data_IF_304387071727
#
_entry.id   IF_304387071727
#
_cell.length_a   1.000
_cell.length_b   1.000
_cell.length_c   1.000
_cell.angle_alpha   90.00
_cell.angle_beta   90.00
_cell.angle_gamma   90.00
#
_symmetry.space_group_name_H-M   'P 1'
#
loop_
_entity.id
_entity.type
_entity.pdbx_description
1 polymer ?
#
# COMPACT_ATOMS: atom_id res chain seq x y z
N UNK A 1 21.03 10.57 -9.28
CA UNK A 1 20.63 10.91 -7.70
C UNK A 1 20.24 9.72 -7.32
N UNK A 2 20.21 9.61 -5.99
CA UNK A 2 20.30 8.24 -5.43
C UNK A 2 18.45 8.18 -4.72
N UNK A 3 17.69 7.11 -4.96
CA UNK A 3 16.49 7.38 -4.05
C UNK A 3 16.19 7.74 -2.91
N UNK A 4 15.57 8.62 -2.37
CA UNK A 4 14.71 9.21 -1.20
C UNK A 4 13.60 9.68 -1.24
N UNK A 5 13.57 9.38 -0.15
CA UNK A 5 12.02 9.78 0.42
C UNK A 5 11.74 11.54 0.80
N UNK A 6 10.89 12.15 0.75
CA UNK A 6 10.46 13.39 1.32
C UNK A 6 8.61 13.56 1.84
N UNK A 7 8.83 14.01 2.87
CA UNK A 7 7.75 14.54 3.47
C UNK A 7 7.59 16.00 2.62
N UNK A 8 6.09 16.32 2.04
CA UNK A 8 5.93 17.45 1.63
C UNK A 8 4.63 17.76 2.55
N UNK A 9 4.72 19.30 2.73
CA UNK A 9 3.51 19.93 3.33
C UNK A 9 3.19 20.60 2.74
N UNK A 10 1.70 20.11 2.35
CA UNK A 10 0.64 20.94 1.10
C UNK A 10 0.42 22.47 1.22
N UNK A 11 -0.03 22.75 2.69
CA UNK A 11 -0.03 24.35 3.00
C UNK A 11 1.15 25.26 2.79
N UNK A 12 2.18 24.29 3.77
CA UNK A 12 3.52 25.10 3.76
C UNK A 12 4.37 25.24 2.16
N UNK A 13 4.06 24.18 1.92
CA UNK A 13 4.73 23.78 0.63
C UNK A 13 6.60 23.66 1.17
N UNK A 14 6.48 23.49 2.25
CA UNK A 14 7.64 22.92 2.28
C UNK A 14 8.41 21.41 2.21
N UNK A 15 8.93 21.37 2.09
CA UNK A 15 9.80 20.13 1.67
C UNK A 15 10.88 19.52 1.96
N UNK A 16 11.00 18.32 2.95
CA UNK A 16 12.01 17.73 3.91
C UNK A 16 12.10 16.35 3.50
N UNK A 17 13.43 15.92 3.04
CA UNK A 17 14.31 14.58 3.12
C UNK A 17 13.89 13.95 4.58
N UNK A 18 13.38 12.64 4.75
CA UNK A 18 13.52 12.28 5.42
C UNK A 18 14.50 10.51 5.49
N UNK A 19 14.88 10.43 4.34
CA UNK A 19 15.50 9.28 4.14
C UNK A 19 16.93 9.31 3.38
N UNK A 20 17.68 8.74 2.89
CA UNK A 20 19.29 9.22 2.29
C UNK A 20 19.49 7.68 2.06
N UNK A 21 18.98 6.66 2.57
CA UNK A 21 20.09 5.64 2.95
C UNK A 21 21.11 4.49 1.68
N UNK A 22 21.94 4.09 1.58
CA UNK A 22 22.44 3.64 0.25
C UNK A 22 20.78 2.41 -0.06
N UNK A 23 20.86 2.50 -1.32
CA UNK A 23 20.44 1.17 -2.07
C UNK A 23 18.78 2.08 -1.65
N UNK A 24 17.56 1.08 -2.12
CA UNK A 24 16.42 1.26 -2.16
C UNK A 24 15.88 2.68 -0.96
N UNK A 25 15.02 3.51 -1.47
CA UNK A 25 14.12 3.82 -0.66
C UNK A 25 12.80 4.50 -0.98
N UNK A 26 12.02 3.58 -0.70
CA UNK A 26 10.75 3.64 -1.53
C UNK A 26 9.60 3.34 -0.67
N UNK A 27 8.53 3.67 -1.45
CA UNK A 27 6.83 2.95 -0.99
C UNK A 27 6.35 3.50 0.36
N UNK A 28 6.54 4.65 0.84
CA UNK A 28 6.29 5.09 2.22
C UNK A 28 4.44 5.31 2.72
N UNK A 29 4.47 4.68 3.26
CA UNK A 29 3.11 4.93 3.89
C UNK A 29 3.41 5.51 5.84
N UNK A 30 2.27 6.58 5.57
CA UNK A 30 1.90 7.01 7.43
C UNK A 30 1.31 6.58 7.96
N UNK A 31 1.71 5.94 9.24
CA UNK A 31 0.53 5.50 9.79
C UNK A 31 -1.24 6.20 10.24
N UNK A 32 -2.07 5.78 10.85
CA UNK A 32 -3.60 6.40 10.53
C UNK A 32 -3.17 8.00 11.26
N UNK A 33 -2.13 7.90 12.67
CA UNK A 33 -2.28 8.58 13.36
C UNK A 33 -1.29 9.98 13.05
N UNK A 34 -0.49 9.58 11.67
CA UNK A 34 0.69 10.25 11.18
C UNK A 34 2.12 10.70 12.00
N UNK A 35 2.28 10.11 13.31
CA UNK A 35 3.00 9.88 13.73
C UNK A 35 4.33 9.03 13.58
N UNK A 36 4.43 7.85 12.24
CA UNK A 36 4.94 6.93 11.62
C UNK A 36 5.22 7.26 10.49
N UNK A 37 6.18 6.51 9.98
CA UNK A 37 6.49 6.39 8.51
C UNK A 37 6.69 4.91 8.14
N UNK A 38 5.83 3.85 8.17
CA UNK A 38 6.64 2.58 7.14
C UNK A 38 7.44 3.00 6.15
N UNK A 39 8.10 2.74 5.28
CA UNK A 39 8.79 2.46 4.04
C UNK A 39 9.94 0.87 3.93
N UNK A 40 9.87 0.83 2.61
CA UNK A 40 11.03 0.05 2.25
C UNK A 40 12.22 0.84 2.00
N UNK A 41 13.22 -0.41 2.92
CA UNK A 41 14.87 0.46 2.73
C UNK A 41 15.71 -0.84 2.27
N UNK A 42 16.39 -0.81 1.77
CA UNK A 42 17.97 -2.27 1.30
C UNK A 42 18.84 -1.57 1.79
N UNK A 43 18.84 -1.00 2.43
CA UNK A 43 20.22 -0.63 3.33
C UNK A 43 21.27 -1.53 3.92
N UNK A 44 20.40 -2.53 4.67
CA UNK A 44 21.40 -3.99 5.48
C UNK A 44 21.29 -4.90 4.50
N UNK A 45 21.34 -4.74 2.54
CA UNK A 45 21.30 -5.92 2.08
C UNK A 45 19.96 -5.98 1.09
N UNK A 46 18.68 -6.98 1.05
CA UNK A 46 17.67 -6.96 0.56
C UNK A 46 16.56 -5.97 1.35
N UNK A 47 15.60 -5.19 0.37
CA UNK A 47 14.65 -4.53 0.92
C UNK A 47 13.57 -5.44 1.85
N UNK A 48 13.55 -4.36 3.02
CA UNK A 48 12.49 -4.94 4.04
C UNK A 48 12.23 -3.68 4.67
N UNK A 49 10.82 -4.04 5.43
CA UNK A 49 10.01 -3.18 6.01
C UNK A 49 10.57 -2.56 7.24
N UNK A 50 11.14 -1.14 7.07
CA UNK A 50 11.04 -0.12 8.18
C UNK A 50 10.16 0.77 9.01
N UNK A 51 10.35 1.37 9.94
CA UNK A 51 9.19 2.29 10.32
C UNK A 51 10.27 3.17 10.78
N UNK A 52 10.01 4.41 10.50
CA UNK A 52 10.65 5.84 11.10
C UNK A 52 9.48 6.26 12.34
N UNK A 53 10.18 6.40 13.29
CA UNK A 53 9.32 7.53 14.01
C UNK A 53 9.65 9.01 13.83
N UNK A 54 8.47 9.93 13.78
CA UNK A 54 8.99 11.11 13.13
C UNK A 54 8.36 12.27 14.47
N UNK A 55 7.74 11.83 16.05
CA UNK A 55 7.37 12.84 16.08
C UNK A 55 9.06 12.04 17.33
N UNK A 56 10.26 11.36 17.43
CA UNK A 56 10.94 11.79 18.32
C UNK A 56 11.84 12.56 17.89
N UNK A 57 12.78 12.54 18.55
CA UNK A 57 13.97 13.63 18.22
C UNK A 57 14.93 13.35 19.27
N UNK A 58 16.60 12.53 18.51
CA UNK A 58 16.07 12.50 17.16
C UNK A 58 15.46 11.41 16.75
N UNK A 59 14.90 11.31 15.21
CA UNK A 59 13.79 10.33 14.51
C UNK A 59 14.63 9.13 14.83
N UNK A 60 13.76 7.97 15.00
CA UNK A 60 14.06 6.69 15.48
C UNK A 60 13.74 6.06 14.20
N UNK A 61 14.83 4.81 13.77
CA UNK A 61 14.63 3.86 12.53
C UNK A 61 14.61 2.77 13.02
N UNK A 62 13.60 1.99 13.01
CA UNK A 62 13.16 0.45 13.18
C UNK A 62 13.18 -0.74 12.20
N UNK A 63 13.90 -1.79 11.99
CA UNK A 63 13.99 -2.67 10.99
C UNK A 63 12.80 -3.75 11.79
N UNK A 64 11.79 -3.47 10.59
CA UNK A 64 10.97 -4.53 10.84
C UNK A 64 11.10 -5.90 10.79
N UNK A 65 11.57 -5.98 9.26
CA UNK A 65 11.53 -7.84 8.88
C UNK A 65 12.82 -7.51 8.12
N UNK A 66 13.13 -9.07 8.82
CA UNK A 66 14.57 -9.71 7.99
C UNK A 66 14.02 -11.23 7.78
N UNK A 67 14.15 -11.23 6.65
CA UNK A 67 14.10 -12.28 5.92
C UNK A 67 14.56 -12.62 4.42
N UNK A 68 15.00 -13.57 3.85
CA UNK A 68 16.19 -13.49 2.72
C UNK A 68 15.02 -12.78 1.59
N UNK A 69 13.35 -13.25 1.47
CA UNK A 69 12.47 -13.08 0.44
C UNK A 69 12.65 -11.35 0.33
N UNK A 70 11.73 -10.88 -0.42
CA UNK A 70 11.75 -9.10 -0.32
C UNK A 70 10.45 -9.13 0.42
N UNK A 71 10.47 -8.07 1.20
CA UNK A 71 9.15 -7.23 1.85
C UNK A 71 9.19 -5.83 1.20
N UNK A 72 7.95 -5.80 0.88
CA UNK A 72 7.47 -4.68 0.04
C UNK A 72 6.30 -4.10 0.32
N UNK A 73 5.85 -2.55 -0.06
CA UNK A 73 4.56 -2.13 -0.47
C UNK A 73 4.00 -1.60 0.97
N UNK A 74 4.53 -1.58 2.11
CA UNK A 74 3.93 -1.35 3.34
C UNK A 74 2.46 -0.66 3.78
N UNK A 75 1.01 -1.44 4.14
CA UNK A 75 0.41 -0.25 4.60
C UNK A 75 0.32 -0.75 5.87
N UNK A 76 -0.53 0.44 6.71
CA UNK A 76 -1.20 0.26 8.07
C UNK A 76 -2.63 -0.03 8.15
N UNK A 77 -2.74 -1.08 9.14
CA UNK A 77 -4.29 -1.38 9.36
C UNK A 77 -4.46 -0.15 10.49
N UNK A 78 -6.09 -0.01 10.36
CA UNK A 78 -6.33 1.41 10.70
C UNK A 78 -6.29 1.38 12.16
N UNK A 79 -6.13 0.67 13.27
CA UNK A 79 -5.49 1.25 14.67
C UNK A 79 -4.21 0.67 14.04
N UNK A 80 -3.70 1.22 13.03
CA UNK A 80 -1.83 1.44 13.39
C UNK A 80 -1.09 0.57 14.25
N UNK A 81 -1.73 -0.72 14.74
CA UNK A 81 -1.30 -2.10 15.40
C UNK A 81 -0.50 -2.99 14.38
N UNK A 82 -0.55 -2.98 13.04
CA UNK A 82 -0.17 -3.49 11.93
C UNK A 82 0.52 -3.00 11.05
N UNK A 83 1.52 -3.95 10.01
CA UNK A 83 1.83 -3.63 8.95
C UNK A 83 1.33 -5.27 7.99
N UNK A 84 0.64 -4.35 6.86
CA UNK A 84 -0.01 -5.31 5.97
C UNK A 84 1.56 -4.71 4.66
N UNK A 85 1.87 -5.97 4.21
CA UNK A 85 2.82 -5.86 3.20
C UNK A 85 3.01 -6.87 2.70
N UNK A 86 3.98 -6.73 0.84
CA UNK A 86 3.93 -7.57 0.11
C UNK A 86 5.26 -8.65 0.38
N UNK A 87 5.28 -9.86 0.38
CA UNK A 87 6.44 -10.77 0.37
C UNK A 87 6.14 -11.64 -0.17
N UNK A 88 7.37 -12.52 -0.98
CA UNK A 88 7.59 -13.79 -2.14
C UNK A 88 8.41 -14.71 -0.70
N UNK A 89 8.47 -14.09 0.38
CA UNK A 89 9.22 -15.58 1.52
C UNK A 89 8.36 -16.82 1.07
N UNK A 90 7.56 -16.83 1.21
CA UNK A 90 6.59 -17.95 0.31
C UNK A 90 6.97 -18.74 -1.00
N UNK A 91 7.90 -18.17 -1.86
CA UNK A 91 7.81 -18.50 -3.13
C UNK A 91 7.40 -17.20 -4.38
N UNK A 92 6.39 -16.92 -4.59
CA UNK A 92 5.53 -16.08 -5.21
C UNK A 92 5.11 -15.14 -4.30
N UNK A 93 5.19 -13.30 -4.57
CA UNK A 93 4.09 -12.39 -3.99
C UNK A 93 3.45 -12.60 -3.44
N UNK A 94 2.86 -12.72 -2.08
CA UNK A 94 1.61 -12.61 -1.59
C UNK A 94 1.40 -11.63 -0.18
N UNK A 95 0.18 -11.68 -0.06
CA UNK A 95 -0.08 -10.16 1.00
C UNK A 95 0.56 -11.05 2.71
N UNK A 96 0.96 -10.24 3.64
CA UNK A 96 1.14 -10.72 4.35
C UNK A 96 0.92 -9.82 5.67
N UNK A 97 0.49 -9.70 7.19
CA UNK A 97 0.09 -9.12 8.14
C UNK A 97 1.27 -9.30 9.12
N UNK A 98 2.05 -8.28 9.72
CA UNK A 98 2.92 -8.09 10.58
C UNK A 98 2.39 -7.41 12.04
N UNK A 99 2.37 -8.19 13.00
CA UNK A 99 1.36 -7.37 14.56
C UNK A 99 2.83 -6.53 15.13
N UNK A 100 2.73 -5.37 15.30
CA UNK A 100 3.77 -4.31 15.82
C UNK A 100 4.48 -4.67 17.23
N UNK A 101 3.62 -5.45 18.26
CA UNK A 101 3.55 -5.63 19.49
C UNK A 101 5.00 -6.75 19.62
N UNK A 102 4.69 -8.09 18.98
CA UNK A 102 5.47 -9.30 19.20
C UNK A 102 6.30 -9.18 17.68
N UNK A 103 5.82 -8.86 16.38
CA UNK A 103 6.52 -8.66 15.01
C UNK A 103 6.13 -10.46 14.64
N UNK A 104 5.39 -11.12 15.30
CA UNK A 104 4.02 -11.84 14.38
C UNK A 104 3.62 -11.25 13.06
N UNK A 105 3.73 -12.81 11.93
CA UNK A 105 3.70 -12.20 10.64
C UNK A 105 2.96 -13.58 10.49
N UNK A 106 1.98 -13.12 9.89
CA UNK A 106 0.94 -14.41 9.23
C UNK A 106 0.25 -13.89 7.75
N UNK A 107 0.34 -15.30 6.92
CA UNK A 107 -0.24 -14.55 5.47
C UNK A 107 -1.52 -14.67 5.35
N UNK A 108 -1.84 -14.10 4.54
CA UNK A 108 -3.52 -13.48 4.46
C UNK A 108 -3.73 -13.96 3.08
N UNK A 109 -2.93 -14.45 2.24
CA UNK A 109 -3.36 -14.35 0.67
C UNK A 109 -2.94 -16.10 0.40
N UNK A 110 -3.77 -16.66 -0.43
CA UNK A 110 -3.58 -18.35 -0.61
C UNK A 110 -4.09 -18.89 -2.04
N UNK A 111 -5.10 -17.80 -2.82
CA UNK A 111 -5.44 -18.11 -3.83
C UNK A 111 -4.76 -17.02 -5.21
N UNK A 112 -4.20 -17.71 -5.95
CA UNK A 112 -3.39 -17.50 -6.97
C UNK A 112 -2.20 -17.08 -6.53
N UNK A 113 -1.26 -16.69 -7.90
CA UNK A 113 -0.09 -16.58 -8.25
C UNK A 113 0.88 -15.37 -7.73
N UNK A 114 0.07 -14.35 -7.17
CA UNK A 114 0.43 -13.09 -7.52
C UNK A 114 -0.79 -12.26 -6.85
N UNK A 115 -0.11 -11.79 -5.44
CA UNK A 115 -1.10 -10.51 -4.58
C UNK A 115 0.20 -10.12 -4.09
N UNK A 116 -0.50 -8.68 -4.63
CA UNK A 116 0.47 -7.50 -4.25
C UNK A 116 0.13 -6.14 -3.67
N UNK A 117 0.45 -4.93 -3.32
CA UNK A 117 -0.01 -3.99 -3.50
C UNK A 117 -1.03 -3.81 -2.26
N UNK A 118 -1.15 -4.75 -1.00
CA UNK A 118 -2.47 -4.75 -0.21
C UNK A 118 -2.60 -3.47 0.51
N UNK A 119 -3.93 -2.72 0.72
CA UNK A 119 -4.52 -2.05 1.91
C UNK A 119 -5.85 -2.60 2.75
N UNK A 120 -5.75 -2.64 4.01
CA UNK A 120 -6.86 -2.98 4.60
C UNK A 120 -8.36 -2.40 4.80
N UNK A 121 -9.31 -2.74 4.21
CA UNK A 121 -10.37 -1.74 4.64
C UNK A 121 -10.46 -1.38 5.83
N UNK A 122 -10.97 0.00 6.50
CA UNK A 122 -10.68 0.55 7.62
C UNK A 122 -11.72 -0.33 9.05
N UNK A 123 -12.62 -0.88 8.39
CA UNK A 123 -13.47 -2.11 9.47
C UNK A 123 -12.27 -3.39 10.02
N UNK A 124 -11.37 -3.43 8.82
CA UNK A 124 -10.26 -4.63 9.51
C UNK A 124 -11.28 -5.92 8.59
N UNK A 125 -11.95 -6.16 7.86
CA UNK A 125 -12.94 -7.17 7.23
C UNK A 125 -12.72 -7.30 5.72
N UNK A 126 -12.12 -6.53 5.10
CA UNK A 126 -11.75 -6.71 4.11
C UNK A 126 -10.05 -6.17 3.52
N UNK A 127 -9.71 -7.32 2.30
CA UNK A 127 -7.89 -6.62 2.06
C UNK A 127 -8.40 -6.41 0.33
N UNK A 128 -7.98 -5.06 0.03
CA UNK A 128 -7.68 -4.70 -1.36
C UNK A 128 -6.73 -4.69 -2.01
N UNK A 129 -6.47 -5.17 -3.07
CA UNK A 129 -5.16 -5.87 -3.52
C UNK A 129 -5.31 -6.13 -5.30
N UNK A 130 -3.83 -5.82 -5.83
CA UNK A 130 -3.62 -6.24 -6.96
C UNK A 130 -3.26 -7.59 -7.02
N UNK A 131 -3.89 -8.05 -7.67
CA UNK A 131 -4.57 -9.71 -8.25
C UNK A 131 -4.34 -10.05 -9.33
N UNK A 132 -3.48 -11.18 -9.88
CA UNK A 132 -2.85 -11.83 -10.96
C UNK A 132 -3.94 -12.84 -11.36
N UNK A 133 -4.86 -12.72 -12.32
CA UNK A 133 -5.79 -13.62 -12.97
C UNK A 133 -5.58 -13.95 -13.92
N UNK A 134 -5.19 -15.39 -14.60
CA UNK A 134 -5.01 -15.50 -16.06
C UNK A 134 -3.80 -14.60 -16.24
N UNK A 135 -2.91 -13.94 -16.26
CA UNK A 135 -1.79 -13.14 -16.55
C UNK A 135 -2.15 -12.03 -16.24
N UNK A 136 -3.33 -11.31 -16.09
CA UNK A 136 -3.54 -9.86 -16.31
C UNK A 136 -3.89 -10.24 -14.49
N UNK A 137 -3.14 -8.39 -14.60
CA UNK A 137 -3.50 -7.94 -13.47
C UNK A 137 -4.63 -6.91 -12.85
N UNK A 138 -5.59 -7.30 -11.84
CA UNK A 138 -6.54 -6.70 -11.40
C UNK A 138 -6.80 -6.41 -9.59
N UNK A 139 -7.64 -5.56 -10.04
CA UNK A 139 -7.91 -4.84 -7.98
C UNK A 139 -8.76 -6.18 -7.75
N UNK A 140 -8.67 -6.70 -6.72
CA UNK A 140 -9.51 -7.70 -6.14
C UNK A 140 -9.36 -7.64 -4.80
N UNK A 141 -11.25 -8.09 -4.08
CA UNK A 141 -11.12 -7.57 -2.74
C UNK A 141 -10.77 -9.15 -1.86
N UNK A 142 -10.55 -9.57 -1.22
CA UNK A 142 -10.60 -11.02 -0.14
C UNK A 142 -11.75 -10.04 0.87
N UNK A 143 -12.26 -10.94 1.20
CA UNK A 143 -13.42 -11.01 2.46
C UNK A 143 -12.28 -11.85 3.58
N UNK A 144 -11.73 -11.50 4.33
CA UNK A 144 -10.78 -11.84 5.58
C UNK A 144 -11.77 -12.94 6.50
N UNK A 145 -12.90 -12.96 6.86
CA UNK A 145 -13.65 -13.58 8.03
C UNK A 145 -14.25 -14.64 6.83
N UNK A 146 -14.71 -14.54 5.60
CA UNK A 146 -15.44 -15.76 4.64
C UNK A 146 -14.16 -16.40 3.84
N UNK A 147 -12.73 -15.71 3.80
CA UNK A 147 -12.18 -16.18 2.64
C UNK A 147 -12.35 -16.20 1.21
N UNK A 148 -13.45 -15.46 0.72
CA UNK A 148 -14.01 -15.37 -0.14
C UNK A 148 -12.87 -14.15 -1.28
N UNK A 149 -12.65 -14.42 -2.09
CA UNK A 149 -11.70 -13.55 -3.19
C UNK A 149 -12.71 -13.14 -4.51
N UNK A 150 -13.29 -11.65 -4.61
CA UNK A 150 -13.65 -11.46 -5.79
C UNK A 150 -12.67 -10.43 -6.75
N UNK A 151 -12.31 -10.38 -7.97
CA UNK A 151 -12.16 -9.88 -9.09
C UNK A 151 -13.12 -8.12 -9.14
N UNK A 152 -12.95 -7.07 -8.76
CA UNK A 152 -13.76 -5.83 -9.24
C UNK A 152 -13.32 -5.04 -10.11
N UNK A 153 -12.36 -5.31 -10.94
CA UNK A 153 -12.03 -4.56 -11.92
C UNK A 153 -12.07 -5.81 -13.19
N UNK A 154 -12.31 -5.12 -14.47
CA UNK A 154 -12.21 -5.90 -16.30
C UNK A 154 -10.98 -4.95 -16.96
N UNK A 155 -10.64 -4.22 -16.59
CA UNK A 155 -9.27 -3.41 -16.75
C UNK A 155 -7.85 -3.96 -16.60
N UNK A 156 -7.09 -4.01 -17.62
CA UNK A 156 -5.59 -4.76 -17.86
C UNK A 156 -4.65 -3.48 -17.11
N UNK A 157 -3.78 -4.38 -16.51
CA UNK A 157 -2.76 -3.61 -15.81
C UNK A 157 -2.88 -2.49 -14.71
N UNK A 158 -3.77 -3.20 -13.60
CA UNK A 158 -4.31 -2.18 -12.59
C UNK A 158 -3.45 -2.26 -11.48
N UNK A 159 -3.31 -0.49 -11.18
CA UNK A 159 -2.27 -1.15 -9.90
C UNK A 159 -2.43 -0.27 -8.58
N UNK A 160 -1.27 0.06 -7.35
CA UNK A 160 -1.81 0.73 -6.63
C UNK A 160 -2.79 1.05 -6.16
N UNK A 161 -4.04 0.13 -5.58
CA UNK A 161 -5.21 0.64 -5.16
C UNK A 161 -5.54 1.09 -3.75
N UNK A 162 -6.22 2.46 -3.71
CA UNK A 162 -6.21 3.24 -2.12
C UNK A 162 -7.90 2.89 -2.24
N UNK A 163 -8.53 2.88 -0.73
CA UNK A 163 -9.57 2.68 -0.51
C UNK A 163 -10.13 4.15 0.54
N UNK A 164 -10.93 4.73 0.17
CA UNK A 164 -11.75 5.73 1.04
C UNK A 164 -11.75 5.51 2.03
N UNK A 165 -12.02 6.35 2.82
CA UNK A 165 -12.10 6.06 4.42
C UNK A 165 -13.41 5.92 4.75
N UNK A 166 -14.28 5.98 4.38
CA UNK A 166 -15.48 5.14 4.31
C UNK A 166 -15.90 3.99 3.92
N UNK A 167 -14.45 2.73 3.61
CA UNK A 167 -14.84 2.17 3.13
C UNK A 167 -15.60 1.71 1.85
N UNK A 168 -16.37 2.62 0.82
CA UNK A 168 -17.19 2.40 -0.29
C UNK A 168 -16.64 2.65 -1.30
N UNK A 169 -15.73 3.41 -1.52
CA UNK A 169 -14.99 3.11 -3.15
C UNK A 169 -13.38 2.76 -3.59
N UNK A 170 -13.03 2.19 -4.04
CA UNK A 170 -11.70 2.47 -4.52
C UNK A 170 -11.26 3.56 -5.54
N UNK A 171 -9.72 3.74 -5.53
CA UNK A 171 -9.02 4.30 -6.76
C UNK A 171 -7.96 3.64 -6.98
N UNK A 172 -7.74 3.19 -8.53
CA UNK A 172 -6.70 2.65 -8.04
C UNK A 172 -6.07 3.54 -9.74
N UNK A 173 -4.51 3.04 -10.27
CA UNK A 173 -4.21 3.21 -11.17
C UNK A 173 -4.47 2.27 -12.86
N UNK A 174 -4.92 2.39 -13.51
CA UNK A 174 -4.60 1.31 -14.96
C UNK A 174 -4.08 2.04 -16.11
N UNK A 175 -4.38 1.56 -17.67
CA UNK A 175 -3.74 2.04 -18.69
C UNK A 175 -5.39 2.09 -19.67
N UNK A 176 -5.39 2.81 -20.30
CA UNK A 176 -6.40 3.03 -21.60
C UNK A 176 -5.96 3.38 -22.33
N UNK A 177 -5.84 3.14 -23.59
CA UNK A 177 -5.07 3.32 -25.25
C UNK A 177 -3.57 3.63 -24.53
N UNK A 178 -3.08 2.82 -23.83
CA UNK A 178 -1.72 3.23 -23.57
C UNK A 178 -1.38 4.06 -22.93
N UNK A 179 -2.56 5.14 -22.16
CA UNK A 179 -1.91 5.63 -21.26
C UNK A 179 -2.63 5.59 -19.58
N UNK A 180 -1.98 6.02 -18.96
CA UNK A 180 -1.83 5.64 -17.30
C UNK A 180 -2.96 6.66 -16.80
N UNK A 181 -4.32 6.29 -16.17
CA UNK A 181 -5.02 6.65 -15.76
C UNK A 181 -5.51 6.63 -14.23
N UNK A 182 -5.98 7.36 -13.68
CA UNK A 182 -6.96 6.83 -12.33
C UNK A 182 -8.46 6.44 -12.96
N UNK A 183 -8.50 5.48 -12.19
CA UNK A 183 -9.88 4.80 -12.13
C UNK A 183 -10.86 4.62 -11.04
N UNK A 184 -11.87 4.61 -10.75
CA UNK A 184 -12.30 3.83 -9.80
C UNK A 184 -13.70 3.08 -9.62
N UNK A 185 -13.84 2.78 -8.29
CA UNK A 185 -14.65 0.97 -8.19
C UNK A 185 -15.72 1.55 -7.16
N UNK A 186 -16.38 0.87 -6.86
CA UNK A 186 -16.63 1.00 -5.49
C UNK A 186 -16.73 -0.22 -5.02
N UNK A 187 -17.16 -0.83 -3.88
CA UNK A 187 -16.30 -1.97 -3.35
C UNK A 187 -17.14 -3.50 -3.56
N UNK A 188 -18.30 -2.91 -3.82
CA UNK A 188 -19.37 -3.96 -4.20
C UNK A 188 -19.27 -4.40 -5.96
N UNK A 189 -17.88 -3.38 -6.50
CA UNK A 189 -17.91 -3.59 -7.63
C UNK A 189 -18.69 -3.24 -9.09
N UNK A 190 -20.18 -2.70 -8.32
CA UNK A 190 -21.20 -1.97 -8.93
C UNK A 190 -21.58 -0.70 -9.95
N UNK A 191 -20.54 0.32 -9.23
CA UNK A 191 -20.13 1.65 -9.37
C UNK A 191 -18.51 2.01 -10.37
N UNK A 192 -18.34 2.11 -11.88
CA UNK A 192 -17.13 2.25 -11.96
C UNK A 192 -17.08 3.37 -12.63
N UNK A 193 -16.29 4.16 -12.43
CA UNK A 193 -15.75 5.77 -13.48
C UNK A 193 -14.25 5.62 -13.85
N UNK A 194 -13.83 6.87 -14.63
CA UNK A 194 -12.79 7.17 -15.04
C UNK A 194 -12.78 8.16 -14.39
N UNK A 195 -11.23 8.71 -13.77
CA UNK A 195 -10.95 9.96 -13.35
C UNK A 195 -10.86 10.99 -14.65
N UNK A 196 -10.71 12.02 -14.74
CA UNK A 196 -10.30 12.68 -16.31
C UNK A 196 -8.54 13.24 -15.79
N UNK A 197 -7.82 12.83 -16.29
CA UNK A 197 -6.34 12.79 -16.44
C UNK A 197 -6.23 13.99 -17.98
N UNK A 198 -5.75 15.03 -17.87
CA UNK A 198 -5.70 16.34 -18.84
C UNK A 198 -4.26 15.75 -19.83
N UNK A 199 -2.97 15.99 -18.72
CA UNK A 199 -1.72 15.51 -19.50
C UNK A 199 -0.94 13.97 -18.52
N UNK A 200 -0.06 13.39 -19.29
CA UNK A 200 0.75 12.59 -18.65
C UNK A 200 0.17 11.12 -18.43
N UNK A 201 1.04 10.49 -17.53
CA UNK A 201 0.68 9.90 -16.58
C UNK A 201 0.64 9.61 -15.37
N UNK A 202 -1.18 9.03 -15.09
CA UNK A 202 -0.88 9.37 -13.27
C UNK A 202 -1.29 8.28 -12.77
N UNK A 203 -0.40 8.76 -11.66
CA UNK A 203 -0.02 6.74 -10.82
C UNK A 203 -0.17 7.36 -9.54
N UNK A 204 0.07 6.43 -8.44
CA UNK A 204 -0.10 6.06 -7.15
C UNK A 204 -1.08 6.89 -6.37
N UNK A 205 -2.52 6.68 -6.60
CA UNK A 205 -3.43 7.51 -5.56
C UNK A 205 -3.40 7.17 -4.06
N UNK A 206 -3.88 8.59 -3.54
CA UNK A 206 -3.97 8.01 -2.25
C UNK A 206 -4.64 9.25 -1.87
N UNK A 207 -6.15 8.68 -0.91
CA UNK A 207 -7.43 9.35 0.06
C UNK A 207 -6.61 10.17 1.08
N UNK A 208 -6.80 11.39 1.10
CA UNK A 208 -6.55 11.95 2.28
C UNK A 208 -7.61 11.36 3.84
N UNK A 209 -7.10 10.74 5.21
CA UNK A 209 -7.72 10.82 5.71
C UNK A 209 -8.95 11.52 6.84
N UNK A 210 -9.91 11.30 6.63
CA UNK A 210 -10.90 12.11 7.28
C UNK A 210 -10.26 13.01 8.37
N UNK A 211 -10.40 14.24 8.23
CA UNK A 211 -10.40 15.28 9.01
C UNK A 211 -11.25 15.12 10.56
N UNK A 212 -10.64 14.38 11.28
CA UNK A 212 -11.93 14.72 12.59
C UNK A 212 -12.59 15.77 12.81
N UNK A 213 -14.30 15.85 13.18
CA UNK A 213 -14.44 16.40 13.53
C UNK A 213 -13.88 17.46 14.68
N UNK A 214 -13.23 18.67 14.71
CA UNK A 214 -12.81 19.29 16.43
C UNK A 214 -13.84 19.31 17.16
#
# INVERSE_FOLDING_TARGET
>A
ARPAIYIHNIRTRKRQQVTNFKGLNSAPAFSPDGTKLAMVLSKDGNPEIYVLDLASQPRKLRRLTRHYGIDTEPSWSADGESIIFTSNRGGQPQIYSMRLEDLEVERLTFEGDYNARAVLANRGDGLIMVHRLRGVFHIAYLDLNRGFLRVLTETSLDESPTIAPNDSLLIYATQVDGRGILAGVSIDGGVRFNLPATEGDVREPAWSPRKKKI
#
